data_IF_727216116154
#
_entry.id   IF_727216116154
#
_cell.length_a   1.000
_cell.length_b   1.000
_cell.length_c   1.000
_cell.angle_alpha   90.00
_cell.angle_beta   90.00
_cell.angle_gamma   90.00
#
_symmetry.space_group_name_H-M   'P 1'
#
loop_
_entity.id
_entity.type
_entity.pdbx_description
1 polymer ?
#
# COMPACT_ATOMS: atom_id res chain seq x y z
N UNK A 1 3.34 1.97 21.54
CA UNK A 1 3.41 3.23 20.32
C UNK A 1 3.37 2.70 19.16
N UNK A 2 2.70 3.22 18.26
CA UNK A 2 2.33 2.90 17.12
C UNK A 2 2.43 4.67 16.09
N UNK A 3 3.78 4.12 14.98
CA UNK A 3 3.96 5.24 13.66
C UNK A 3 3.24 4.50 13.02
N UNK A 4 1.99 4.87 12.30
CA UNK A 4 1.26 4.50 10.98
C UNK A 4 1.75 5.60 10.13
N UNK A 5 2.48 6.42 9.98
CA UNK A 5 2.87 7.15 9.08
C UNK A 5 3.58 6.86 7.73
N UNK A 6 4.12 7.44 6.58
CA UNK A 6 4.95 7.14 5.98
C UNK A 6 6.41 7.09 6.37
N UNK A 7 7.20 6.85 7.61
CA UNK A 7 8.28 7.03 7.86
C UNK A 7 9.64 6.82 7.10
N UNK A 8 11.03 7.29 6.95
CA UNK A 8 11.80 6.16 6.78
C UNK A 8 12.18 5.15 7.50
N UNK A 9 12.00 3.57 7.42
CA UNK A 9 12.29 2.64 8.38
C UNK A 9 13.71 2.45 9.23
N UNK A 10 14.69 3.85 8.87
CA UNK A 10 15.98 3.76 9.84
C UNK A 10 15.46 4.79 10.75
N UNK A 11 14.77 6.07 10.80
CA UNK A 11 14.37 6.57 11.88
C UNK A 11 13.12 5.90 12.71
N UNK A 12 12.36 4.87 12.07
CA UNK A 12 11.75 4.12 12.98
C UNK A 12 12.50 3.72 13.56
N UNK A 13 13.69 2.89 13.35
CA UNK A 13 14.83 2.07 14.27
C UNK A 13 15.29 2.76 15.44
N UNK A 14 15.64 4.34 15.21
CA UNK A 14 16.41 5.35 15.91
C UNK A 14 14.87 5.35 17.04
N UNK A 15 14.03 5.37 16.18
CA UNK A 15 12.47 5.99 17.61
C UNK A 15 11.92 4.72 18.41
N UNK A 16 12.42 3.48 17.65
CA UNK A 16 12.42 2.25 18.57
C UNK A 16 13.15 2.38 19.78
N UNK A 17 14.39 2.60 19.65
CA UNK A 17 15.13 2.14 20.20
C UNK A 17 15.30 3.24 21.59
N UNK A 18 14.72 4.41 21.13
CA UNK A 18 14.12 5.50 22.48
C UNK A 18 13.54 4.99 23.41
N UNK A 19 12.20 4.09 22.56
CA UNK A 19 11.00 3.70 23.50
C UNK A 19 11.24 2.15 24.13
N UNK A 20 12.49 2.35 23.46
CA UNK A 20 12.53 0.29 24.35
C UNK A 20 13.72 1.11 25.61
N UNK A 21 14.31 2.36 25.62
CA UNK A 21 14.88 2.62 26.97
C UNK A 21 14.12 3.10 27.95
N UNK A 22 12.35 3.56 27.83
CA UNK A 22 11.27 3.90 28.54
C UNK A 22 10.89 2.95 28.82
N UNK A 23 10.81 1.81 28.43
CA UNK A 23 10.13 0.17 28.29
C UNK A 23 8.42 0.54 27.28
N UNK A 24 8.77 1.12 26.23
CA UNK A 24 7.96 1.12 25.52
C UNK A 24 7.74 0.74 24.56
N UNK A 25 6.90 -0.41 24.14
CA UNK A 25 6.80 -1.19 22.74
C UNK A 25 6.78 -0.65 21.59
N UNK A 26 7.70 -0.09 20.84
CA UNK A 26 7.08 0.23 19.20
C UNK A 26 6.67 -0.18 18.06
N UNK A 27 5.73 0.06 17.41
CA UNK A 27 5.36 -0.47 16.31
C UNK A 27 5.01 1.04 14.92
N UNK A 28 5.95 0.10 13.68
CA UNK A 28 6.00 1.05 12.64
C UNK A 28 5.24 -0.16 11.53
N UNK A 29 4.45 0.65 11.21
CA UNK A 29 3.24 0.34 10.50
C UNK A 29 2.88 1.41 9.17
N UNK A 30 3.44 0.45 8.10
CA UNK A 30 3.39 1.35 6.58
C UNK A 30 1.69 0.81 6.21
N UNK A 31 0.76 2.05 6.03
CA UNK A 31 -0.32 1.95 5.66
C UNK A 31 -0.56 2.44 3.66
N UNK A 32 -1.79 1.44 3.52
CA UNK A 32 -2.11 1.61 2.17
C UNK A 32 -3.28 1.46 1.99
N UNK A 33 -3.89 2.12 0.87
CA UNK A 33 -5.16 2.28 0.80
C UNK A 33 -5.63 3.62 0.27
N UNK A 34 -4.95 4.90 0.78
CA UNK A 34 -5.40 6.53 -0.08
C UNK A 34 -6.73 6.23 1.05
N UNK A 35 -7.33 7.83 0.62
CA UNK A 35 -8.75 8.37 1.37
C UNK A 35 -9.32 6.89 0.94
N UNK A 36 -9.45 6.10 0.43
CA UNK A 36 -10.67 4.95 -0.26
C UNK A 36 -10.56 4.29 1.18
N UNK A 37 -9.42 3.13 1.20
CA UNK A 37 -8.39 2.45 2.06
C UNK A 37 -8.90 3.35 3.81
N UNK A 38 -8.73 4.71 3.73
CA UNK A 38 -9.39 5.13 5.07
C UNK A 38 -10.62 4.89 5.70
N UNK A 39 -11.47 4.64 4.75
CA UNK A 39 -13.02 4.71 4.69
C UNK A 39 -13.58 3.15 4.62
N UNK A 40 -12.75 2.68 3.49
CA UNK A 40 -13.43 1.77 3.80
C UNK A 40 -12.48 -0.15 4.02
N UNK A 41 -11.51 0.06 4.25
CA UNK A 41 -10.50 -0.81 5.00
C UNK A 41 -9.24 -0.81 4.44
N UNK A 42 -7.86 -0.43 5.00
CA UNK A 42 -6.71 -0.10 4.24
C UNK A 42 -5.87 -1.25 4.60
N UNK A 43 -4.68 -1.11 3.69
CA UNK A 43 -3.75 -2.34 4.65
C UNK A 43 -2.39 -1.66 5.27
N UNK A 44 -2.45 -2.92 5.97
CA UNK A 44 -1.49 -2.85 7.10
C UNK A 44 -0.18 -3.56 7.25
N UNK A 45 1.14 -2.86 7.24
CA UNK A 45 2.54 -3.60 7.26
C UNK A 45 3.21 -3.36 8.53
N UNK A 46 3.05 -4.16 9.58
CA UNK A 46 3.25 -4.14 10.59
C UNK A 46 4.62 -4.79 11.02
N UNK A 47 5.44 -3.88 11.44
CA UNK A 47 6.85 -3.95 12.18
C UNK A 47 6.79 -3.67 13.55
N UNK A 48 7.38 -5.02 14.64
CA UNK A 48 7.88 -5.07 15.82
C UNK A 48 7.47 -6.04 16.94
N UNK A 49 7.25 -5.79 17.58
CA UNK A 49 7.60 -7.15 18.65
C UNK A 49 6.33 -8.21 18.31
N UNK A 50 6.48 -9.54 18.31
CA UNK A 50 5.46 -10.56 17.56
C UNK A 50 4.55 -11.12 18.49
N UNK A 51 5.15 -11.01 20.09
CA UNK A 51 3.64 -11.09 20.91
C UNK A 51 2.91 -9.77 21.13
N UNK A 52 3.40 -9.31 21.23
CA UNK A 52 2.70 -8.31 21.65
C UNK A 52 2.08 -7.45 20.26
N UNK A 53 1.88 -7.58 19.23
CA UNK A 53 1.30 -7.70 18.07
C UNK A 53 0.17 -8.52 18.07
N UNK A 54 0.39 -9.93 18.22
CA UNK A 54 -0.81 -11.34 18.72
C UNK A 54 -1.54 -10.42 19.22
N UNK A 55 -1.09 -10.72 20.49
CA UNK A 55 -2.05 -9.98 22.12
C UNK A 55 -2.66 -8.94 21.75
N UNK A 56 -2.00 -8.08 21.19
CA UNK A 56 -2.84 -6.31 21.68
C UNK A 56 -3.08 -5.48 20.62
N UNK A 57 -2.30 -6.07 19.07
CA UNK A 57 -2.83 -4.84 18.46
C UNK A 57 -3.42 -6.01 17.18
N UNK A 58 -3.07 -6.89 16.58
CA UNK A 58 -3.80 -7.98 15.92
C UNK A 58 -5.20 -8.05 15.22
N UNK A 59 -5.95 -7.73 16.20
CA UNK A 59 -7.46 -7.91 16.28
C UNK A 59 -7.96 -6.40 15.58
N UNK A 60 -7.39 -5.45 16.39
CA UNK A 60 -7.63 -4.25 16.28
C UNK A 60 -7.38 -3.78 15.31
N UNK A 61 -6.58 -3.81 14.42
CA UNK A 61 -5.88 -3.55 13.47
C UNK A 61 -6.66 -4.04 11.91
N UNK A 62 -6.97 -5.26 12.41
CA UNK A 62 -7.93 -6.62 11.46
C UNK A 62 -8.93 -5.78 11.40
N UNK A 63 -9.73 -5.44 12.52
CA UNK A 63 -11.45 -4.76 12.33
C UNK A 63 -11.56 -3.19 11.22
N UNK A 64 -9.90 -2.91 11.07
CA UNK A 64 -10.59 -1.72 10.20
C UNK A 64 -9.53 -2.01 8.73
N UNK A 65 -9.24 -3.21 8.77
CA UNK A 65 -8.08 -3.45 7.59
C UNK A 65 -9.77 -3.78 6.65
N UNK A 66 -8.80 -3.83 5.06
CA UNK A 66 -9.31 -4.71 4.03
C UNK A 66 -9.25 -6.01 4.53
N UNK A 67 -9.71 -6.97 3.52
CA UNK A 67 -9.97 -8.55 3.73
C UNK A 67 -8.05 -8.98 3.28
N UNK A 68 -7.70 -9.52 4.27
CA UNK A 68 -6.56 -9.72 4.23
C UNK A 68 -5.18 -8.92 4.30
N UNK A 69 -5.99 -7.91 4.76
CA UNK A 69 -4.93 -6.46 4.67
C UNK A 69 -4.34 -6.29 6.09
N UNK A 70 -3.69 -6.95 7.18
CA UNK A 70 -3.17 -7.07 7.81
C UNK A 70 -1.91 -7.69 8.00
N UNK A 71 -1.26 -7.21 7.68
CA UNK A 71 0.37 -8.23 7.17
C UNK A 71 1.13 -8.13 8.68
N UNK A 72 1.61 -8.68 9.22
CA UNK A 72 2.94 -8.64 10.39
C UNK A 72 4.25 -9.31 9.49
N UNK A 73 4.99 -8.21 9.33
CA UNK A 73 6.38 -7.97 8.59
C UNK A 73 7.55 -8.72 9.18
N UNK A 74 7.37 -8.65 10.43
CA UNK A 74 8.75 -9.00 11.29
C UNK A 74 8.68 -8.20 12.96
N UNK A 75 10.52 -7.69 12.52
CA UNK A 75 10.85 -6.80 13.72
C UNK A 75 10.62 -5.41 13.29
N UNK A 76 10.96 -4.70 14.18
CA UNK A 76 10.84 -3.13 14.38
C UNK A 76 11.48 -2.57 12.87
N UNK A 77 10.92 -1.59 12.03
CA UNK A 77 11.43 -1.21 10.84
C UNK A 77 10.94 -2.02 10.16
N UNK A 78 10.63 -3.23 9.41
CA UNK A 78 10.20 -4.11 8.32
C UNK A 78 9.12 -3.44 7.81
N UNK A 79 8.13 -2.97 8.90
CA UNK A 79 6.82 -2.40 8.30
C UNK A 79 6.91 -1.02 7.32
N UNK A 80 8.02 -0.43 7.65
CA UNK A 80 7.64 0.92 6.61
C UNK A 80 9.21 0.67 5.38
N UNK A 81 10.22 -0.61 6.10
CA UNK A 81 10.59 -0.92 4.85
C UNK A 81 9.93 -1.42 3.68
N UNK A 82 8.78 -2.39 4.33
CA UNK A 82 7.93 -2.59 2.79
C UNK A 82 7.42 -2.18 2.49
N UNK A 83 6.01 -1.06 2.97
CA UNK A 83 5.98 0.00 2.40
C UNK A 83 6.56 0.87 1.60
N UNK A 84 8.04 1.15 1.93
CA UNK A 84 8.92 1.78 0.75
C UNK A 84 8.85 1.04 -0.42
N UNK A 85 9.31 -0.14 -0.29
CA UNK A 85 9.34 -1.31 -1.37
C UNK A 85 8.02 -1.40 -2.26
N UNK A 86 6.78 -1.78 -1.57
CA UNK A 86 5.36 -1.15 -2.02
C UNK A 86 5.38 0.18 -2.71
N UNK A 87 5.72 0.89 -2.35
CA UNK A 87 5.77 2.80 -2.81
C UNK A 87 6.45 2.52 -4.41
N UNK A 88 7.93 1.85 -4.28
CA UNK A 88 8.62 1.41 -5.55
C UNK A 88 7.99 1.43 -6.56
N UNK A 89 7.12 -0.11 -6.06
CA UNK A 89 6.63 -0.97 -7.04
C UNK A 89 5.39 -0.19 -7.63
N UNK A 90 4.07 0.51 -6.62
CA UNK A 90 3.32 1.25 -7.11
C UNK A 90 3.77 2.20 -8.15
N UNK A 91 4.83 2.99 -7.99
CA UNK A 91 4.86 4.42 -8.89
C UNK A 91 5.63 3.79 -10.07
N UNK A 92 6.26 2.66 -10.17
CA UNK A 92 6.88 1.91 -11.59
C UNK A 92 6.03 1.49 -12.35
N UNK A 93 5.01 0.77 -11.60
CA UNK A 93 3.75 0.45 -12.62
C UNK A 93 3.04 0.91 -12.70
N UNK A 94 2.42 2.49 -12.00
CA UNK A 94 1.82 3.83 -12.78
C UNK A 94 2.69 4.16 -13.63
N UNK A 95 3.97 4.55 -13.72
CA UNK A 95 4.66 4.92 -14.68
C UNK A 95 4.31 3.91 -16.26
N UNK A 96 4.27 2.38 -15.94
CA UNK A 96 4.28 1.74 -16.77
C UNK A 96 2.92 1.66 -17.61
N UNK A 97 1.81 1.71 -16.80
CA UNK A 97 0.42 2.15 -17.54
C UNK A 97 -0.10 3.21 -18.08
N UNK A 98 1.00 4.18 -17.63
CA UNK A 98 0.98 5.64 -18.22
C UNK A 98 1.55 5.99 -19.77
N UNK A 99 2.54 5.64 -19.67
CA UNK A 99 3.32 5.09 -21.01
C UNK A 99 3.21 4.27 -22.20
N UNK A 100 1.99 3.01 -21.28
CA UNK A 100 1.13 1.80 -22.01
C UNK A 100 0.12 2.56 -22.76
N UNK A 101 -0.56 3.73 -22.17
CA UNK A 101 -1.95 4.08 -22.75
C UNK A 101 -1.52 5.16 -23.41
N UNK A 102 -0.57 6.05 -23.50
CA UNK A 102 0.01 6.90 -24.30
C UNK A 102 0.51 6.40 -25.80
N UNK A 103 0.73 5.27 -25.86
CA UNK A 103 0.82 4.63 -27.26
C UNK A 103 -0.15 3.99 -27.70
N UNK A 104 -1.10 4.10 -26.79
CA UNK A 104 -2.60 3.65 -27.70
C UNK A 104 -3.21 4.89 -27.94
N UNK A 105 -2.90 5.79 -27.23
CA UNK A 105 -3.52 7.31 -27.66
C UNK A 105 -2.77 7.51 -28.79
N UNK A 106 -1.49 7.50 -29.19
CA UNK A 106 -0.96 7.91 -30.34
C UNK A 106 -0.63 7.11 -30.93
N UNK A 107 -1.29 5.99 -31.44
CA UNK A 107 -1.44 4.87 -32.71
C UNK A 107 -1.85 5.21 -33.38
N UNK A 108 -1.98 4.69 -34.77
CA UNK A 108 -2.85 4.93 -35.54
C UNK A 108 -4.09 4.41 -35.71
N UNK A 109 -4.71 3.70 -34.44
CA UNK A 109 -6.10 2.79 -34.01
C UNK A 109 -7.07 3.93 -33.46
N UNK A 110 -7.81 4.14 -33.43
CA UNK A 110 -9.03 4.85 -32.50
C UNK A 110 -9.55 4.09 -31.29
N UNK A 111 -8.55 3.83 -30.15
CA UNK A 111 -9.04 2.90 -29.04
C UNK A 111 -10.22 3.85 -28.13
N UNK A 112 -10.52 3.51 -27.64
CA UNK A 112 -11.92 3.89 -26.32
C UNK A 112 -10.79 3.53 -25.29
N UNK A 113 -10.45 4.83 -24.85
CA UNK A 113 -9.38 4.47 -23.59
C UNK A 113 -9.28 3.97 -22.28
N UNK A 114 -11.20 4.70 -22.30
CA UNK A 114 -12.20 3.75 -21.33
C UNK A 114 -11.73 2.56 -21.25
N UNK A 115 -12.82 2.19 -22.34
CA UNK A 115 -13.49 0.99 -22.32
C UNK A 115 -11.91 -0.26 -22.00
N UNK A 116 -10.98 -0.16 -22.77
CA UNK A 116 -9.91 -0.52 -22.80
C UNK A 116 -9.24 -0.66 -21.55
N UNK A 117 -9.05 -0.11 -20.84
CA UNK A 117 -8.58 0.51 -19.11
C UNK A 117 -9.83 -0.46 -18.39
N UNK A 118 -10.93 -0.01 -18.80
CA UNK A 118 -12.20 -1.18 -17.48
C UNK A 118 -11.83 -2.36 -18.08
N UNK A 119 -11.88 -2.99 -19.16
CA UNK A 119 -11.27 -4.41 -20.00
C UNK A 119 -10.35 -5.15 -19.21
N UNK A 120 -9.05 -4.36 -19.16
CA UNK A 120 -8.13 -4.98 -18.78
C UNK A 120 -7.80 -5.01 -17.33
N UNK A 121 -8.52 -4.19 -16.46
CA UNK A 121 -8.60 -4.12 -15.23
C UNK A 121 -9.47 -5.58 -14.60
N UNK A 122 -10.25 -6.12 -15.56
CA UNK A 122 -11.11 -7.39 -15.07
C UNK A 122 -10.40 -8.61 -15.59
N UNK A 123 -9.96 -8.79 -16.84
CA UNK A 123 -9.69 -9.97 -17.72
C UNK A 123 -8.36 -10.06 -17.84
N UNK A 124 -7.27 -9.04 -18.04
CA UNK A 124 -6.43 -9.41 -18.09
C UNK A 124 -5.00 -9.91 -16.92
N UNK A 125 -3.87 -10.18 -17.47
CA UNK A 125 -2.64 -10.51 -16.51
C UNK A 125 -2.44 -9.24 -15.53
N UNK A 126 -2.43 -8.28 -15.95
CA UNK A 126 -2.31 -6.94 -15.51
C UNK A 126 -3.44 -6.51 -14.94
N UNK A 127 -4.08 -7.39 -14.40
CA UNK A 127 -5.56 -6.81 -13.98
C UNK A 127 -5.58 -5.84 -12.51
N UNK A 128 -5.94 -4.82 -12.21
CA UNK A 128 -5.49 -4.24 -10.47
C UNK A 128 -6.63 -2.76 -10.68
N UNK A 129 -6.86 -2.44 -9.51
CA UNK A 129 -7.08 -1.29 -8.89
C UNK A 129 -6.67 -0.36 -9.14
N UNK A 130 -5.23 -0.05 -10.00
CA UNK A 130 -4.72 1.11 -11.02
C UNK A 130 -5.39 1.07 -12.25
N UNK A 131 -5.99 0.38 -13.16
CA UNK A 131 -6.63 0.26 -14.15
C UNK A 131 -7.87 0.46 -14.12
N UNK A 132 -8.45 -0.10 -13.18
CA UNK A 132 -10.19 0.96 -12.57
C UNK A 132 -9.91 2.12 -12.48
N UNK A 133 -8.98 2.79 -11.55
CA UNK A 133 -8.55 4.02 -11.47
C UNK A 133 -8.29 4.79 -12.70
N UNK A 134 -7.47 4.47 -13.83
CA UNK A 134 -7.15 4.81 -15.03
C UNK A 134 -8.42 4.99 -15.52
N UNK A 135 -9.61 3.72 -15.81
CA UNK A 135 -10.34 4.00 -16.67
C UNK A 135 -11.48 5.27 -16.04
N UNK A 136 -11.48 5.18 -14.86
CA UNK A 136 -12.25 6.47 -14.09
C UNK A 136 -11.61 7.54 -14.78
N UNK A 137 -10.26 7.62 -14.69
CA UNK A 137 -9.32 9.19 -15.31
C UNK A 137 -9.36 9.72 -16.69
N UNK A 138 -9.98 8.32 -17.15
CA UNK A 138 -10.44 8.76 -18.94
C UNK A 138 -11.68 9.08 -18.96
N UNK A 139 -12.31 8.68 -18.13
CA UNK A 139 -13.63 9.13 -18.24
C UNK A 139 -14.50 10.25 -18.31
N UNK A 140 -14.63 11.13 -19.23
CA UNK A 140 -14.99 12.61 -19.44
C UNK A 140 -16.44 13.01 -19.25
#
# INVERSE_FOLDING_TARGET
MIDGGNSDHRDSLKTAKKMEEKGIYFFDIGTSGGVYGARHGASFMCGGDPEVFKNDLQEMLESIATTNGCLYTGKTGSGHYLKMIHNAMLYGYMQTLGEGFELLEKSEFDYDLEHVADSLSKSSVIRGWLLELAANAFRK
#
